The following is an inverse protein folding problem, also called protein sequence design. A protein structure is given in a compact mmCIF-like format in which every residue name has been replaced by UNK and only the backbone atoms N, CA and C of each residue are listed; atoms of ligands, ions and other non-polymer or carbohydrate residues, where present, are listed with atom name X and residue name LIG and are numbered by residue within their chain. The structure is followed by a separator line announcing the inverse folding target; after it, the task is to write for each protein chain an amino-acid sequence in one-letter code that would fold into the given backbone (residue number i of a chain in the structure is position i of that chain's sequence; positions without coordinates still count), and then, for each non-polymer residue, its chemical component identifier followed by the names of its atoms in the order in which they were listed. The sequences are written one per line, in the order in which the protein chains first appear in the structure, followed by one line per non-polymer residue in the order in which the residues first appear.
data_IF_190407576277
#
_entry.id   IF_190407576277
#
_cell.length_a   1.000
_cell.length_b   1.000
_cell.length_c   1.000
_cell.angle_alpha   90.00
_cell.angle_beta   90.00
_cell.angle_gamma   90.00
#
_symmetry.space_group_name_H-M   'P 1'
#
loop_
_entity.id
_entity.type
_entity.pdbx_description
1 polymer ?
#
# COMPACT_ATOMS: atom_id res chain seq x y z
N UNK A 1 -20.36 -6.55 -36.78
CA UNK A 1 -18.99 -6.18 -36.68
C UNK A 1 -18.77 -7.03 -35.16
N UNK A 2 -19.00 -6.57 -34.13
CA UNK A 2 -19.04 -7.50 -33.25
C UNK A 2 -19.27 -9.22 -32.97
N UNK A 3 -19.89 -9.71 -33.84
CA UNK A 3 -20.44 -11.09 -34.07
C UNK A 3 -19.22 -11.29 -34.90
N UNK A 4 -19.00 -10.76 -36.28
CA UNK A 4 -17.68 -11.77 -36.46
C UNK A 4 -16.55 -11.36 -36.44
N UNK A 5 -16.32 -10.54 -34.89
CA UNK A 5 -14.89 -10.88 -34.05
C UNK A 5 -14.86 -11.78 -33.59
N UNK A 6 -16.09 -12.28 -32.91
CA UNK A 6 -16.52 -13.34 -31.85
C UNK A 6 -16.54 -14.31 -32.45
N UNK A 7 -16.86 -14.65 -33.90
CA UNK A 7 -17.04 -15.77 -34.94
C UNK A 7 -15.75 -16.50 -35.30
N UNK A 8 -14.90 -15.09 -35.44
CA UNK A 8 -13.36 -15.49 -35.90
C UNK A 8 -12.18 -16.03 -34.89
N UNK A 9 -12.90 -14.90 -33.98
CA UNK A 9 -12.18 -15.71 -32.46
C UNK A 9 -12.66 -17.37 -32.05
N UNK A 10 -13.76 -17.49 -32.26
CA UNK A 10 -14.02 -19.04 -32.02
C UNK A 10 -13.82 -20.16 -32.92
N UNK A 11 -13.33 -19.88 -33.85
CA UNK A 11 -12.29 -20.84 -34.67
C UNK A 11 -11.33 -20.73 -34.87
N UNK A 12 -10.69 -20.26 -34.14
CA UNK A 12 -9.49 -19.81 -33.76
C UNK A 12 -8.94 -20.82 -32.51
N UNK A 13 -10.19 -20.09 -31.41
CA UNK A 13 -9.61 -21.11 -29.96
C UNK A 13 -10.30 -22.36 -30.08
N UNK A 14 -11.30 -22.73 -31.16
CA UNK A 14 -11.68 -24.43 -30.71
C UNK A 14 -10.47 -25.32 -31.21
N UNK A 15 -9.77 -25.02 -32.08
CA UNK A 15 -8.88 -26.26 -32.38
C UNK A 15 -7.40 -25.88 -31.33
N UNK A 16 -7.49 -24.87 -31.01
CA UNK A 16 -6.28 -24.85 -29.88
C UNK A 16 -7.08 -25.57 -28.37
N UNK A 17 -7.94 -25.08 -28.02
CA UNK A 17 -8.76 -25.97 -27.26
C UNK A 17 -8.98 -27.64 -27.51
N UNK A 18 -8.99 -28.02 -28.28
CA UNK A 18 -8.91 -29.33 -28.97
C UNK A 18 -7.29 -30.12 -29.17
N UNK A 19 -6.43 -29.31 -29.85
CA UNK A 19 -5.04 -29.89 -29.63
C UNK A 19 -4.09 -29.55 -28.26
N UNK A 20 -4.33 -28.73 -27.27
CA UNK A 20 -3.69 -28.60 -26.29
C UNK A 20 -4.75 -29.47 -24.82
N UNK A 21 -5.81 -29.74 -25.20
CA UNK A 21 -6.84 -30.66 -24.45
C UNK A 21 -7.00 -30.22 -23.29
N UNK A 22 -7.35 -30.58 -22.31
CA UNK A 22 -8.20 -30.22 -20.95
C UNK A 22 -7.14 -29.25 -19.90
N UNK A 23 -5.71 -29.53 -20.21
CA UNK A 23 -4.28 -28.57 -19.92
C UNK A 23 -4.56 -27.41 -20.05
N UNK A 24 -5.17 -26.79 -21.71
CA UNK A 24 -5.25 -25.32 -21.89
C UNK A 24 -6.14 -24.77 -21.14
N UNK A 25 -7.56 -25.27 -21.08
CA UNK A 25 -8.51 -24.81 -20.34
C UNK A 25 -8.54 -24.40 -18.51
N UNK A 26 -7.94 -25.28 -17.95
CA UNK A 26 -6.96 -25.19 -17.01
C UNK A 26 -6.00 -23.62 -16.98
N UNK A 27 -4.69 -23.74 -17.70
CA UNK A 27 -4.04 -22.62 -17.74
C UNK A 27 -4.43 -21.25 -18.11
N UNK A 28 -5.99 -21.54 -19.07
CA UNK A 28 -6.76 -20.12 -19.11
C UNK A 28 -7.44 -19.68 -18.03
N UNK A 29 -7.82 -20.57 -17.38
CA UNK A 29 -8.80 -20.27 -15.68
C UNK A 29 -7.80 -19.88 -14.95
N UNK A 30 -6.23 -20.45 -14.47
CA UNK A 30 -5.39 -19.92 -13.85
C UNK A 30 -4.81 -18.47 -14.00
N UNK A 31 -4.70 -18.06 -15.41
CA UNK A 31 -4.31 -16.86 -16.33
C UNK A 31 -5.43 -15.87 -15.77
N UNK A 32 -6.72 -16.28 -15.88
CA UNK A 32 -7.72 -14.93 -15.37
C UNK A 32 -7.60 -14.90 -13.99
N UNK A 33 -6.93 -15.66 -12.94
CA UNK A 33 -7.21 -16.28 -11.78
C UNK A 33 -6.42 -14.90 -11.07
N UNK A 34 -4.94 -15.43 -11.85
CA UNK A 34 -3.99 -14.75 -11.23
C UNK A 34 -3.86 -13.07 -12.04
N UNK A 35 -4.54 -12.96 -13.33
CA UNK A 35 -4.74 -11.34 -13.34
C UNK A 35 -5.78 -10.79 -12.62
N UNK A 36 -7.00 -11.18 -12.08
CA UNK A 36 -7.65 -10.36 -10.94
C UNK A 36 -6.72 -10.77 -9.78
N UNK A 37 -6.47 -11.63 -9.15
CA UNK A 37 -5.50 -11.38 -8.16
C UNK A 37 -4.11 -10.22 -8.13
N UNK A 38 -3.86 -9.91 -9.38
CA UNK A 38 -2.45 -9.36 -9.39
C UNK A 38 -3.08 -7.60 -9.95
N UNK A 39 -4.64 -7.42 -10.18
CA UNK A 39 -5.41 -6.36 -10.10
C UNK A 39 -5.60 -6.05 -8.92
N UNK A 40 -6.21 -7.01 -8.14
CA UNK A 40 -6.33 -6.59 -6.50
C UNK A 40 -5.27 -6.17 -5.84
N UNK A 41 -4.24 -7.13 -6.03
CA UNK A 41 -2.83 -6.24 -5.18
C UNK A 41 -2.11 -5.07 -6.00
N UNK A 42 -2.79 -4.93 -7.19
CA UNK A 42 -2.47 -2.95 -7.52
C UNK A 42 -3.10 -2.24 -7.10
N UNK A 43 -4.63 -2.94 -7.08
CA UNK A 43 -5.58 -1.78 -6.61
C UNK A 43 -5.27 -1.38 -4.54
N UNK A 44 -5.23 -2.18 -4.04
CA UNK A 44 -4.71 -2.42 -3.26
C UNK A 44 -2.97 -1.69 -2.80
N UNK A 45 -2.38 -1.89 -4.12
CA UNK A 45 -1.09 -0.97 -3.70
C UNK A 45 -1.27 0.61 -4.15
N UNK A 46 -1.82 0.96 -4.58
CA UNK A 46 -2.68 1.57 -4.72
C UNK A 46 -3.07 2.41 -3.50
N UNK A 47 -3.76 2.05 -3.16
CA UNK A 47 -4.81 2.33 -1.89
C UNK A 47 -3.66 2.28 -0.74
N UNK A 48 -3.20 1.26 -0.26
CA UNK A 48 -1.63 1.25 0.75
C UNK A 48 -0.72 2.62 0.43
N UNK A 49 -0.41 2.37 -0.83
CA UNK A 49 0.59 2.90 -1.31
C UNK A 49 0.51 4.44 -2.14
N UNK A 50 0.64 5.47 -1.26
CA UNK A 50 1.40 6.93 -1.59
C UNK A 50 0.20 7.97 -1.91
N UNK A 51 -1.26 7.52 -2.62
CA UNK A 51 -2.10 8.70 -2.94
C UNK A 51 -2.78 8.97 -1.43
N UNK A 52 -3.69 8.15 -1.14
CA UNK A 52 -4.47 8.04 -0.30
C UNK A 52 -3.96 8.48 1.16
N UNK A 53 -3.26 7.64 1.45
CA UNK A 53 -2.36 7.84 2.73
C UNK A 53 -1.62 9.03 2.85
N UNK A 54 -1.11 9.61 1.97
CA UNK A 54 0.08 10.77 1.97
C UNK A 54 -0.98 11.90 2.42
N UNK A 55 -2.24 12.51 1.89
CA UNK A 55 -2.94 13.31 2.58
C UNK A 55 -3.07 13.53 4.44
N UNK A 56 -3.17 12.34 4.43
CA UNK A 56 -3.34 12.33 6.04
C UNK A 56 -1.73 12.48 6.88
N UNK A 57 -0.59 11.70 5.78
CA UNK A 57 0.59 11.99 6.63
C UNK A 57 1.27 13.36 6.13
N UNK A 58 1.04 13.68 5.38
CA UNK A 58 1.09 15.32 5.65
C UNK A 58 1.03 15.97 6.54
N UNK A 59 -0.16 16.33 7.00
CA UNK A 59 -1.26 16.88 7.55
C UNK A 59 -0.96 16.33 9.17
N UNK A 60 -0.05 15.08 9.25
CA UNK A 60 -0.11 14.94 10.83
C UNK A 60 1.41 14.99 11.35
N UNK A 61 2.29 14.37 10.08
CA UNK A 61 3.79 14.42 10.23
C UNK A 61 4.42 16.00 10.12
N UNK A 62 4.00 17.51 9.70
CA UNK A 62 3.94 18.42 9.90
C UNK A 62 4.01 19.42 11.72
N UNK A 63 2.76 19.28 12.28
CA UNK A 63 2.88 19.18 13.36
C UNK A 63 3.77 18.77 14.13
N UNK A 64 3.73 17.33 14.49
CA UNK A 64 4.50 16.61 15.28
C UNK A 64 6.10 16.97 14.74
N UNK A 65 6.24 17.33 13.72
CA UNK A 65 7.51 17.83 13.37
C UNK A 65 7.62 19.07 14.16
N UNK A 66 7.45 19.88 13.75
CA UNK A 66 7.09 20.85 14.59
C UNK A 66 7.15 20.96 15.70
N UNK A 67 6.28 20.69 16.56
CA UNK A 67 6.77 20.21 18.17
C UNK A 67 7.59 19.97 18.77
N UNK A 68 8.57 18.69 17.92
CA UNK A 68 9.71 18.53 18.34
C UNK A 68 10.89 19.13 17.62
N UNK A 69 10.87 20.21 16.70
CA UNK A 69 12.05 21.11 16.42
C UNK A 69 11.88 22.25 17.75
N UNK A 70 10.93 22.57 18.50
CA UNK A 70 10.42 22.95 19.48
C UNK A 70 10.57 22.84 20.88
N UNK A 71 11.44 21.98 20.61
CA UNK A 71 11.23 21.07 22.00
C UNK A 71 10.04 20.52 22.93
N UNK A 72 9.05 20.85 22.56
CA UNK A 72 7.75 20.40 22.75
C UNK A 72 7.68 18.65 23.29
N UNK A 73 8.23 17.84 23.45
CA UNK A 73 7.70 16.26 23.20
C UNK A 73 6.90 16.20 23.80
N UNK A 74 6.38 16.28 24.92
CA UNK A 74 5.24 15.80 25.33
C UNK A 74 4.04 15.75 24.88
N UNK A 75 3.83 17.39 24.02
CA UNK A 75 2.43 17.73 23.17
C UNK A 75 2.89 17.23 21.90
N UNK A 76 4.21 16.68 21.40
CA UNK A 76 3.94 15.93 20.15
C UNK A 76 3.05 13.91 20.80
N UNK A 77 3.98 13.62 21.86
CA UNK A 77 3.23 12.28 22.58
C UNK A 77 2.20 12.21 22.11
N UNK A 78 1.14 13.43 23.27
CA UNK A 78 -0.01 13.38 23.23
C UNK A 78 -0.78 14.04 21.89
N UNK A 79 -0.22 13.79 20.49
CA UNK A 79 -0.68 14.54 18.98
C UNK A 79 -0.44 12.61 18.64
N UNK A 80 -0.08 12.14 18.86
CA UNK A 80 0.30 10.62 18.80
C UNK A 80 -0.47 9.51 18.68
N UNK A 81 -0.70 9.77 20.02
CA UNK A 81 -1.18 8.82 21.29
C UNK A 81 -3.01 8.84 20.49
N UNK A 82 -3.52 10.30 20.19
CA UNK A 82 -4.40 9.92 19.83
C UNK A 82 -4.83 9.13 18.37
N UNK A 83 -4.02 9.02 17.68
CA UNK A 83 -4.11 8.31 16.50
C UNK A 83 -3.23 6.75 16.27
N UNK A 84 -3.71 5.96 16.70
CA UNK A 84 -3.92 4.32 16.81
C UNK A 84 -3.11 3.50 15.48
N UNK A 85 -2.37 4.84 14.73
CA UNK A 85 -1.95 4.28 13.16
C UNK A 85 -0.65 3.64 13.39
N UNK A 86 -0.12 2.48 12.50
CA UNK A 86 1.50 1.97 12.30
C UNK A 86 2.02 2.75 12.17
N UNK A 87 2.00 3.92 11.50
CA UNK A 87 3.01 5.40 11.10
C UNK A 87 3.31 5.61 12.57
N UNK A 88 2.13 6.01 13.48
CA UNK A 88 2.11 6.44 14.70
C UNK A 88 3.08 6.18 15.58
N UNK A 89 3.02 4.51 15.95
CA UNK A 89 3.91 3.62 16.48
C UNK A 89 5.43 4.14 15.97
N UNK A 90 5.56 3.64 14.49
CA UNK A 90 7.15 4.50 14.02
C UNK A 90 7.49 5.23 14.70
N UNK A 91 6.68 6.67 14.34
CA UNK A 91 7.00 7.86 14.80
C UNK A 91 7.05 7.88 16.51
N UNK A 92 6.38 7.71 17.33
CA UNK A 92 6.51 7.18 19.28
C UNK A 92 7.92 7.10 19.11
N UNK A 93 8.11 5.85 18.40
CA UNK A 93 9.74 5.03 18.84
C UNK A 93 10.88 6.22 18.66
N UNK A 94 11.05 6.85 17.00
CA UNK A 94 11.31 8.02 17.11
C UNK A 94 11.84 8.93 17.88
N UNK A 95 10.80 9.42 18.35
CA UNK A 95 10.64 10.47 19.30
C UNK A 95 11.16 10.04 20.45
N UNK A 96 10.86 9.32 21.09
CA UNK A 96 11.19 8.47 22.26
C UNK A 96 13.21 8.19 22.28
N UNK A 97 13.20 7.91 21.20
CA UNK A 97 15.02 7.83 20.87
C UNK A 97 15.47 9.42 20.92
N UNK A 98 14.85 10.78 19.95
CA UNK A 98 15.08 11.64 20.24
C UNK A 98 15.02 12.18 21.30
N UNK A 99 14.09 12.35 22.22
CA UNK A 99 13.91 12.37 23.55
C UNK A 99 15.15 12.19 24.37
N UNK A 100 16.04 10.75 24.26
CA UNK A 100 16.60 10.52 25.35
C UNK A 100 17.82 11.07 24.86
N UNK A 101 18.09 11.38 23.44
CA UNK A 101 19.52 12.36 22.82
C UNK A 101 19.59 13.35 23.20
N UNK A 102 18.58 14.17 23.19
CA UNK A 102 18.57 15.55 24.16
C UNK A 102 18.75 15.41 25.60
N UNK A 103 18.00 14.50 26.06
CA UNK A 103 18.40 14.96 27.80
C UNK A 103 20.15 15.12 28.14
N UNK A 104 20.88 13.43 27.06
CA UNK A 104 22.25 13.28 27.44
C UNK A 104 23.03 14.37 27.03
N UNK A 105 22.27 15.28 26.01
CA UNK A 105 23.97 16.55 25.74
C UNK A 105 23.56 17.47 27.01
N UNK A 106 22.50 17.44 27.75
CA UNK A 106 22.37 18.00 28.95
C UNK A 106 23.24 18.32 30.29
N UNK A 107 23.55 16.58 30.33
CA UNK A 107 24.44 16.33 31.46
C UNK A 107 25.95 16.18 30.96
N UNK A 108 26.42 16.71 30.35
CA UNK A 108 27.74 17.19 29.94
C UNK A 108 28.40 18.50 30.01
#
# INVERSE_FOLDING_TARGET
MLAALVQTYNELIAPLLLKGGAVVGVLLVLSIVALAVILIKIAQFYKAGIYASQRNRAQLLDPVLQLIRNGKYAEAQGLLEKQRGPLARMLEGGLLASWQNHRRGDEG
#
